data_IF_120462382125
#
_entry.id   IF_120462382125
#
_cell.length_a   1.000
_cell.length_b   1.000
_cell.length_c   1.000
_cell.angle_alpha   90.00
_cell.angle_beta   90.00
_cell.angle_gamma   90.00
#
_symmetry.space_group_name_H-M   'P 1'
#
loop_
_entity.id
_entity.type
_entity.pdbx_description
1 polymer ?
#
# COMPACT_ATOMS: atom_id res chain seq x y z
N UNK A 1 14.06 -11.78 10.36
CA UNK A 1 13.02 -10.75 9.68
C UNK A 1 12.10 -9.94 10.49
N UNK A 2 12.72 -9.95 11.67
CA UNK A 2 11.81 -8.68 12.53
C UNK A 2 12.36 -7.26 12.20
N UNK A 3 13.41 -6.80 11.97
CA UNK A 3 13.99 -5.08 11.76
C UNK A 3 13.46 -5.02 10.04
N UNK A 4 13.32 -6.10 9.22
CA UNK A 4 12.39 -5.75 8.00
C UNK A 4 11.08 -5.53 7.95
N UNK A 5 10.25 -6.07 9.18
CA UNK A 5 9.08 -5.99 9.83
C UNK A 5 8.92 -4.28 10.38
N UNK A 6 9.84 -4.33 10.69
CA UNK A 6 9.96 -2.99 11.62
C UNK A 6 9.80 -1.69 10.55
N UNK A 7 10.62 -1.32 9.63
CA UNK A 7 10.78 -0.72 8.79
C UNK A 7 9.71 -0.83 7.67
N UNK A 8 9.02 -2.21 7.63
CA UNK A 8 7.69 -1.62 7.05
C UNK A 8 6.61 -1.07 7.73
N UNK A 9 6.42 -1.05 8.80
CA UNK A 9 5.41 -0.71 9.78
C UNK A 9 5.73 0.99 9.72
N UNK A 10 6.73 1.24 10.21
CA UNK A 10 7.13 2.84 9.75
C UNK A 10 6.86 3.63 8.35
N UNK A 11 6.72 2.36 7.32
CA UNK A 11 6.79 2.91 5.83
C UNK A 11 4.79 3.19 5.95
N UNK A 12 4.21 2.16 6.09
CA UNK A 12 2.66 2.07 6.07
C UNK A 12 2.47 3.00 7.04
N UNK A 13 3.27 3.27 8.69
CA UNK A 13 2.50 4.16 9.21
C UNK A 13 2.38 5.24 8.75
N UNK A 14 3.72 6.01 7.91
CA UNK A 14 4.10 7.35 7.07
C UNK A 14 3.39 7.27 6.08
N UNK A 15 2.95 6.61 5.26
CA UNK A 15 2.16 6.35 3.76
C UNK A 15 0.88 7.01 4.06
N UNK A 16 0.12 6.13 5.38
CA UNK A 16 -1.10 6.69 6.33
C UNK A 16 -1.33 7.88 6.49
N UNK A 17 -0.28 8.10 7.96
CA UNK A 17 -0.33 9.61 7.93
C UNK A 17 -0.18 10.95 6.73
N UNK A 18 0.53 10.82 5.88
CA UNK A 18 0.69 11.43 4.73
C UNK A 18 -0.55 11.47 4.00
N UNK A 19 -1.16 10.60 3.36
CA UNK A 19 -2.43 10.13 2.78
C UNK A 19 -3.65 11.03 4.15
N UNK A 20 -3.83 10.68 5.19
CA UNK A 20 -4.60 11.60 6.05
C UNK A 20 -4.35 13.03 5.94
N UNK A 21 -3.10 13.63 6.17
CA UNK A 21 -2.91 14.53 6.30
C UNK A 21 -3.17 15.65 4.60
N UNK A 22 -2.74 14.42 3.67
CA UNK A 22 -2.98 15.15 2.42
C UNK A 22 -3.97 15.49 1.80
N UNK A 23 -5.31 14.71 2.47
CA UNK A 23 -6.73 14.84 2.06
C UNK A 23 -7.41 15.81 3.14
N UNK A 24 -7.25 16.03 4.13
CA UNK A 24 -7.72 17.01 4.87
C UNK A 24 -7.09 18.81 4.75
N UNK A 25 -5.67 18.62 4.78
CA UNK A 25 -5.13 20.09 5.03
C UNK A 25 -4.38 20.03 3.46
N UNK A 26 -5.05 19.92 2.65
CA UNK A 26 -4.45 20.19 1.16
C UNK A 26 -3.58 21.70 0.81
N UNK A 27 -4.20 22.70 1.80
CA UNK A 27 -3.42 24.15 1.91
C UNK A 27 -2.36 23.67 2.34
N UNK A 28 -1.92 23.73 3.46
CA UNK A 28 -0.39 22.91 3.48
C UNK A 28 0.73 22.77 2.60
N UNK A 29 0.33 22.08 1.70
CA UNK A 29 1.07 21.52 0.79
C UNK A 29 0.95 22.10 -0.89
N UNK A 30 0.38 22.98 -1.28
CA UNK A 30 -0.10 24.01 -1.92
C UNK A 30 0.97 24.85 -1.76
N UNK A 31 1.37 25.98 -0.67
CA UNK A 31 2.00 26.87 -0.48
C UNK A 31 3.49 26.48 -0.57
N UNK A 32 3.62 25.30 -0.41
CA UNK A 32 5.28 24.66 0.10
C UNK A 32 6.07 24.05 -0.63
N UNK A 33 6.51 24.39 -2.15
CA UNK A 33 6.96 23.59 -2.74
C UNK A 33 8.13 22.36 -2.26
N UNK A 34 8.81 22.89 -1.44
CA UNK A 34 9.90 22.35 -0.60
C UNK A 34 9.46 20.92 0.21
N UNK A 35 8.36 21.88 0.66
CA UNK A 35 7.42 20.91 1.61
C UNK A 35 7.35 19.48 0.76
N UNK A 36 6.57 19.53 -0.38
CA UNK A 36 6.19 18.58 -1.23
C UNK A 36 7.05 17.60 -1.75
N UNK A 37 8.32 18.46 -1.82
CA UNK A 37 9.37 17.53 -2.28
C UNK A 37 9.95 16.68 -1.31
N UNK A 38 10.10 16.54 -0.11
CA UNK A 38 10.53 16.11 0.99
C UNK A 38 9.48 15.33 1.17
N UNK A 39 8.30 15.57 1.34
CA UNK A 39 7.21 14.33 1.54
C UNK A 39 6.99 13.29 0.51
N UNK A 40 7.27 13.61 -0.50
CA UNK A 40 7.21 12.86 -1.62
C UNK A 40 8.33 12.10 -1.86
N UNK A 41 9.74 13.10 -1.24
CA UNK A 41 11.14 11.49 -1.30
C UNK A 41 10.63 10.58 0.04
N UNK A 42 9.75 11.32 1.16
CA UNK A 42 9.78 10.05 2.17
C UNK A 42 8.50 9.28 1.73
N UNK A 43 7.91 9.70 1.08
CA UNK A 43 6.90 8.21 0.84
C UNK A 43 7.62 7.76 -0.56
N UNK A 44 8.20 8.17 -1.36
CA UNK A 44 9.17 7.04 -2.25
C UNK A 44 10.18 5.81 -1.28
N UNK A 45 10.90 6.41 -0.20
CA UNK A 45 11.42 6.05 0.95
C UNK A 45 10.36 4.86 1.66
N UNK A 46 9.10 5.22 2.11
CA UNK A 46 8.04 4.47 2.46
C UNK A 46 8.06 3.47 1.91
N UNK A 47 7.49 3.58 0.22
CA UNK A 47 6.95 2.81 -0.20
C UNK A 47 8.48 1.57 -0.77
N UNK A 48 9.68 2.06 -0.98
CA UNK A 48 10.49 0.91 -0.91
C UNK A 48 11.04 0.29 0.39
N UNK A 49 10.17 0.84 1.59
CA UNK A 49 10.68 -0.09 3.01
C UNK A 49 9.60 -1.11 2.60
N UNK A 50 8.18 -1.31 1.87
CA UNK A 50 7.20 -2.06 1.81
C UNK A 50 7.84 -3.47 0.87
N UNK A 51 8.43 -2.37 -0.08
CA UNK A 51 8.96 -3.58 -1.35
C UNK A 51 10.11 -4.57 -0.74
N UNK A 52 11.20 -3.35 -0.10
CA UNK A 52 12.19 -4.35 0.75
C UNK A 52 11.42 -5.39 1.97
N UNK A 53 10.44 -5.22 2.57
CA UNK A 53 9.64 -6.33 3.17
C UNK A 53 9.41 -7.37 2.18
N UNK A 54 8.89 -6.98 1.26
CA UNK A 54 7.76 -8.55 0.52
C UNK A 54 9.36 -8.93 -0.52
N UNK A 55 10.47 -8.26 -0.50
CA UNK A 55 11.73 -8.75 -1.28
C UNK A 55 12.20 -9.94 -0.32
N UNK A 56 12.93 -9.25 0.79
CA UNK A 56 13.29 -10.50 1.84
C UNK A 56 12.25 -11.50 2.65
N UNK A 57 10.85 -11.50 2.27
CA UNK A 57 9.80 -12.24 2.50
C UNK A 57 9.68 -13.65 1.23
N UNK A 58 10.38 -12.99 0.05
CA UNK A 58 10.30 -13.60 -1.16
C UNK A 58 11.42 -14.63 -0.73
N UNK A 59 12.82 -14.29 -0.21
CA UNK A 59 13.79 -14.67 -0.25
C UNK A 59 12.93 -15.88 1.03
N UNK A 60 12.65 -15.82 2.45
CA UNK A 60 12.21 -16.67 3.18
C UNK A 60 11.40 -17.71 2.66
N UNK A 61 10.30 -17.65 1.88
CA UNK A 61 9.52 -18.27 1.11
C UNK A 61 10.28 -19.29 0.28
N UNK A 62 11.34 -18.90 -0.63
CA UNK A 62 12.39 -19.79 -1.06
C UNK A 62 13.01 -20.92 -0.31
N UNK A 63 13.65 -20.22 1.15
CA UNK A 63 14.15 -21.17 1.88
C UNK A 63 13.55 -21.99 2.05
N UNK A 64 12.51 -22.31 2.38
CA UNK A 64 11.19 -23.14 3.15
C UNK A 64 10.77 -23.57 2.01
N UNK A 65 11.11 -23.71 0.90
CA UNK A 65 10.12 -24.65 -0.22
C UNK A 65 8.52 -24.38 -0.50
N UNK A 66 8.08 -22.86 -0.17
CA UNK A 66 6.64 -22.68 -0.05
C UNK A 66 6.37 -22.30 -1.49
N UNK A 67 5.89 -23.10 -2.37
CA UNK A 67 5.63 -22.53 -3.76
C UNK A 67 4.38 -21.74 -3.81
N UNK A 68 3.29 -21.89 -2.87
CA UNK A 68 1.88 -20.96 -3.46
C UNK A 68 2.18 -20.00 -3.06
N UNK A 69 2.94 -19.36 -1.89
CA UNK A 69 3.50 -18.08 -0.99
C UNK A 69 4.30 -17.22 -1.96
N UNK A 70 4.83 -18.36 -2.64
CA UNK A 70 6.47 -17.50 -3.84
C UNK A 70 5.08 -16.31 -4.65
N UNK A 71 4.34 -17.17 -5.42
CA UNK A 71 3.33 -16.20 -6.32
C UNK A 71 3.19 -15.32 -6.31
N UNK A 72 2.28 -15.57 -4.75
CA UNK A 72 1.47 -14.61 -4.67
C UNK A 72 2.27 -13.14 -4.19
N UNK A 73 3.95 -13.45 -2.95
CA UNK A 73 4.68 -12.20 -2.83
C UNK A 73 5.27 -11.90 -4.13
N UNK A 74 5.34 -12.27 -5.14
CA UNK A 74 5.94 -11.96 -6.64
C UNK A 74 5.20 -10.81 -6.91
N UNK A 75 3.37 -11.26 -7.09
CA UNK A 75 2.28 -10.40 -7.79
C UNK A 75 2.62 -9.20 -6.62
N UNK A 76 2.73 -9.56 -5.32
CA UNK A 76 2.87 -8.13 -4.77
C UNK A 76 3.59 -6.85 -4.68
N UNK A 77 4.94 -8.11 -5.32
CA UNK A 77 6.41 -7.22 -5.67
C UNK A 77 6.41 -6.46 -6.86
N UNK A 78 5.24 -7.07 -7.79
CA UNK A 78 5.43 -5.97 -9.43
C UNK A 78 4.33 -4.59 -8.51
N UNK A 79 3.04 -5.46 -8.04
CA UNK A 79 2.23 -3.89 -8.00
C UNK A 79 2.49 -2.98 -6.85
N UNK A 80 3.74 -3.28 -6.15
CA UNK A 80 4.41 -2.36 -4.96
C UNK A 80 6.00 -1.57 -5.78
N UNK A 81 6.26 -2.48 -7.03
CA UNK A 81 7.19 -1.85 -7.75
C UNK A 81 6.96 -1.08 -8.86
N UNK A 82 5.57 -0.88 -9.67
CA UNK A 82 4.74 -0.10 -10.30
C UNK A 82 4.41 0.88 -9.40
N UNK A 83 3.96 0.90 -7.98
CA UNK A 83 3.80 2.04 -7.10
C UNK A 83 4.92 3.05 -7.20
N UNK A 84 6.27 2.58 -6.89
CA UNK A 84 7.69 3.03 -6.22
C UNK A 84 7.62 3.95 -8.11
N UNK A 85 7.68 3.28 -9.19
CA UNK A 85 7.75 4.19 -10.53
C UNK A 85 6.87 5.26 -10.23
N UNK A 86 5.35 5.01 -9.50
CA UNK A 86 4.64 6.42 -9.55
C UNK A 86 5.39 7.04 -8.87
N UNK A 87 5.58 7.21 -7.37
CA UNK A 87 6.04 7.84 -6.68
C UNK A 87 7.43 8.85 -7.00
N UNK A 88 7.84 7.88 -7.82
CA UNK A 88 9.84 8.44 -8.38
C UNK A 88 8.83 9.65 -9.65
N UNK A 89 8.31 9.25 -10.24
CA UNK A 89 7.51 9.95 -11.52
C UNK A 89 7.30 11.40 -10.90
N UNK A 90 6.09 11.24 -10.15
CA UNK A 90 5.54 12.12 -8.97
C UNK A 90 6.63 13.71 -8.60
N UNK A 91 7.99 12.75 -7.95
CA UNK A 91 9.18 13.67 -7.83
C UNK A 91 9.76 13.89 -8.87
N UNK A 92 10.24 13.46 -9.53
CA UNK A 92 11.11 14.01 -11.11
C UNK A 92 10.30 14.70 -11.68
N UNK A 93 8.84 15.11 -11.76
CA UNK A 93 8.10 15.82 -12.00
C UNK A 93 8.45 17.60 -11.48
N UNK A 94 8.42 17.46 -9.87
CA UNK A 94 8.61 18.11 -9.19
C UNK A 94 9.89 19.09 -9.14
N UNK A 95 11.09 18.19 -10.26
CA UNK A 95 12.26 18.62 -10.65
C UNK A 95 12.42 19.10 -11.65
N UNK A 96 11.12 19.37 -12.62
CA UNK A 96 10.78 19.86 -13.55
C UNK A 96 11.53 18.90 -14.73
N UNK A 97 12.20 17.61 -14.42
CA UNK A 97 12.33 16.49 -15.30
C UNK A 97 11.18 15.89 -16.10
N UNK A 98 10.63 16.54 -17.09
CA UNK A 98 9.30 15.96 -17.51
C UNK A 98 9.64 15.10 -18.42
N UNK A 99 9.00 13.83 -19.24
CA UNK A 99 9.02 13.16 -20.27
C UNK A 99 9.14 11.52 -20.26
N UNK A 100 9.58 11.01 -18.67
CA UNK A 100 10.27 9.92 -18.79
C UNK A 100 9.37 8.43 -18.64
N UNK A 101 8.00 9.12 -18.01
CA UNK A 101 7.35 7.80 -17.47
C UNK A 101 5.58 8.39 -17.56
N UNK A 102 4.94 6.67 -18.17
CA UNK A 102 3.86 6.50 -18.55
C UNK A 102 2.59 7.56 -18.73
N UNK A 103 1.38 7.22 -19.57
CA UNK A 103 0.50 7.83 -20.44
C UNK A 103 0.03 8.11 -19.32
N UNK A 104 -0.88 9.19 -19.11
CA UNK A 104 -2.08 9.78 -17.88
C UNK A 104 -3.09 8.97 -17.94
N UNK A 105 -3.40 7.72 -18.89
CA UNK A 105 -4.58 6.81 -18.36
C UNK A 105 -4.07 5.83 -17.35
N UNK A 106 -2.62 5.55 -17.31
CA UNK A 106 -2.35 3.99 -16.08
C UNK A 106 -2.43 4.44 -14.87
N UNK A 107 -1.91 6.12 -14.42
CA UNK A 107 -1.87 6.62 -13.39
C UNK A 107 -2.83 6.11 -12.08
N UNK A 108 -4.15 5.74 -12.47
CA UNK A 108 -5.03 5.76 -11.45
C UNK A 108 -5.62 3.84 -11.25
N UNK A 109 -4.71 3.05 -12.30
CA UNK A 109 -4.61 1.67 -12.18
C UNK A 109 -3.88 1.32 -11.19
N UNK A 110 -2.54 1.60 -11.49
CA UNK A 110 -1.31 1.15 -10.49
C UNK A 110 -2.02 1.39 -8.90
N UNK A 111 -2.41 2.00 -8.66
CA UNK A 111 -2.82 1.75 -7.11
C UNK A 111 -4.39 0.65 -6.58
N UNK A 112 -5.28 0.46 -8.58
CA UNK A 112 -5.39 -0.49 -8.13
C UNK A 112 -4.96 -1.95 -8.23
N UNK A 113 -3.89 -2.40 -8.75
CA UNK A 113 -3.40 -3.47 -8.97
C UNK A 113 -2.29 -3.80 -8.18
N UNK A 114 -1.95 -2.65 -7.24
CA UNK A 114 -1.20 -2.56 -5.90
C UNK A 114 -2.40 -3.51 -4.87
N UNK A 115 -3.56 -3.07 -4.88
CA UNK A 115 -4.98 -3.53 -3.71
C UNK A 115 -4.90 -4.57 -4.03
N UNK A 116 -5.02 -5.07 -5.35
CA UNK A 116 -5.71 -6.45 -5.93
C UNK A 116 -4.67 -7.35 -5.16
N UNK A 117 -3.31 -7.41 -5.88
CA UNK A 117 -1.80 -7.89 -5.31
C UNK A 117 -2.09 -7.98 -4.06
N UNK A 118 -1.58 -7.22 -3.05
CA UNK A 118 -2.18 -7.59 -1.78
C UNK A 118 -3.32 -8.13 -1.27
N UNK A 119 -4.69 -8.02 -1.88
CA UNK A 119 -5.61 -8.94 -1.10
C UNK A 119 -5.32 -10.48 -1.92
N UNK A 120 -4.72 -10.70 -3.09
CA UNK A 120 -4.40 -12.17 -3.13
C UNK A 120 -3.27 -12.61 -2.27
N UNK A 121 -2.68 -11.73 -2.13
CA UNK A 121 -1.22 -12.26 -1.03
C UNK A 121 -2.38 -12.72 0.26
N UNK A 122 -2.71 -11.69 0.90
CA UNK A 122 -3.82 -12.56 2.16
C UNK A 122 -4.45 -13.26 1.68
N UNK A 123 -4.90 -13.45 1.13
CA UNK A 123 -5.56 -14.78 0.78
C UNK A 123 -5.40 -16.02 0.89
N UNK A 124 -4.07 -15.95 -0.06
CA UNK A 124 -3.28 -17.11 -0.02
C UNK A 124 -2.24 -17.61 1.05
N UNK A 125 -1.66 -16.08 1.84
CA UNK A 125 -1.29 -16.19 3.08
C UNK A 125 -2.43 -17.04 4.02
N UNK A 126 -3.04 -16.53 4.13
CA UNK A 126 -4.69 -17.13 5.27
C UNK A 126 -4.42 -18.64 5.22
N UNK A 127 -4.72 -19.31 3.97
CA UNK A 127 -4.89 -20.72 3.57
C UNK A 127 -3.75 -21.37 3.74
N UNK A 128 -2.63 -20.72 3.93
CA UNK A 128 -1.73 -21.37 3.81
C UNK A 128 -0.96 -22.31 5.30
N UNK A 129 -0.66 -23.79 5.23
CA UNK A 129 -0.56 -24.32 6.64
C UNK A 129 0.30 -23.59 7.44
N UNK A 130 1.19 -22.85 7.90
CA UNK A 130 1.85 -22.38 8.60
C UNK A 130 1.16 -21.22 9.39
N UNK A 131 -0.34 -21.01 9.37
CA UNK A 131 -1.14 -20.44 9.75
C UNK A 131 -1.92 -21.20 11.08
N UNK A 132 -2.21 -22.54 10.46
CA UNK A 132 -2.81 -23.77 10.92
C UNK A 132 -2.13 -24.02 12.44
N UNK A 133 -0.81 -24.07 12.08
CA UNK A 133 0.14 -24.71 13.57
C UNK A 133 -0.24 -23.58 14.81
N UNK A 134 -0.83 -22.47 14.85
CA UNK A 134 -0.85 -21.14 15.74
C UNK A 134 -2.52 -21.17 15.82
N UNK A 135 -3.22 -22.19 16.32
CA UNK A 135 -4.81 -21.95 16.73
C UNK A 135 -5.23 -20.83 17.44
N UNK A 136 -4.69 -19.32 17.99
CA UNK A 136 -5.29 -18.59 18.66
C UNK A 136 -4.77 -16.97 18.20
N UNK A 137 -3.67 -17.51 16.87
CA UNK A 137 -3.40 -16.21 15.94
C UNK A 137 -4.14 -16.54 14.72
N UNK A 138 -4.43 -17.44 14.23
CA UNK A 138 -5.60 -17.69 12.73
C UNK A 138 -6.38 -17.31 12.55
N UNK A 139 -7.26 -16.63 13.71
CA UNK A 139 -8.48 -16.28 13.59
C UNK A 139 -8.25 -14.71 13.62
N UNK A 140 -7.16 -13.93 14.08
CA UNK A 140 -6.85 -13.11 13.35
C UNK A 140 -6.25 -12.43 12.35
N UNK A 141 -5.83 -13.51 11.43
CA UNK A 141 -5.17 -13.38 9.95
C UNK A 141 -6.17 -13.32 8.79
N UNK A 142 -7.24 -13.36 9.63
CA UNK A 142 -8.56 -12.81 8.44
C UNK A 142 -8.32 -11.32 8.20
N UNK A 143 -7.82 -10.52 9.43
CA UNK A 143 -7.76 -8.81 9.36
C UNK A 143 -7.63 -8.24 8.45
N UNK A 144 -6.50 -8.92 7.75
CA UNK A 144 -5.35 -7.94 6.40
C UNK A 144 -6.40 -8.43 5.09
N UNK A 145 -7.08 -9.46 4.96
CA UNK A 145 -7.99 -10.15 3.77
C UNK A 145 -8.99 -8.85 3.94
N UNK A 146 -9.76 -8.58 5.04
CA UNK A 146 -11.09 -7.79 5.01
C UNK A 146 -10.31 -6.46 5.03
N UNK A 147 -9.12 -5.96 5.41
CA UNK A 147 -8.57 -4.64 5.42
C UNK A 147 -8.22 -4.52 3.87
N UNK A 148 -7.63 -5.38 3.05
CA UNK A 148 -7.32 -5.06 1.52
C UNK A 148 -8.46 -5.29 0.23
N UNK A 149 -9.45 -5.89 1.23
CA UNK A 149 -10.95 -5.90 0.10
C UNK A 149 -11.45 -4.36 0.53
N UNK A 150 -11.53 -3.84 1.68
CA UNK A 150 -11.93 -2.68 2.17
C UNK A 150 -10.86 -1.48 1.06
N UNK A 151 -9.69 -1.90 1.16
CA UNK A 151 -8.57 -0.22 0.06
C UNK A 151 -9.29 -1.13 -1.40
N UNK A 152 -9.35 -2.06 -1.78
CA UNK A 152 -9.63 -2.41 -3.43
C UNK A 152 -10.82 -1.73 -3.52
N UNK A 153 -11.95 -2.01 -2.46
CA UNK A 153 -12.97 -1.41 -2.84
C UNK A 153 -12.91 0.10 -2.99
N UNK A 154 -12.22 0.57 -2.11
CA UNK A 154 -12.55 2.15 -2.10
C UNK A 154 -11.29 2.87 -3.63
N UNK A 155 -10.41 1.76 -3.83
CA UNK A 155 -9.33 2.20 -5.14
C UNK A 155 -10.34 1.95 -6.27
N UNK A 156 -11.48 0.99 -6.42
CA UNK A 156 -12.35 0.58 -7.21
C UNK A 156 -13.54 1.56 -7.62
N UNK A 157 -13.87 2.50 -6.03
CA UNK A 157 -14.78 3.53 -6.65
C UNK A 157 -14.28 4.82 -6.94
N UNK A 158 -12.90 4.71 -6.68
CA UNK A 158 -12.04 6.02 -7.20
C UNK A 158 -11.81 5.98 -8.59
N UNK A 159 -11.26 4.95 -9.04
CA UNK A 159 -10.91 4.28 -10.37
C UNK A 159 -12.52 4.88 -10.95
N UNK A 160 -13.75 4.28 -11.04
CA UNK A 160 -14.84 4.01 -11.30
C UNK A 160 -15.01 5.94 -11.42
N UNK A 161 -14.69 6.86 -10.67
CA UNK A 161 -14.95 7.74 -10.60
C UNK A 161 -14.49 8.75 -11.28
N UNK A 162 -13.12 8.44 -11.84
CA UNK A 162 -11.75 8.51 -12.87
C UNK A 162 -12.74 8.35 -13.59
N UNK A 163 -13.50 7.55 -14.67
CA UNK A 163 -14.05 6.82 -15.77
C UNK A 163 -15.19 7.98 -16.15
N UNK A 164 -16.06 8.06 -15.10
CA UNK A 164 -17.26 9.02 -15.24
C UNK A 164 -17.00 10.56 -15.17
N UNK A 165 -16.33 10.42 -14.63
CA UNK A 165 -16.16 12.38 -14.17
C UNK A 165 -14.82 12.63 -14.36
N UNK A 166 -13.83 12.28 -14.85
CA UNK A 166 -12.38 12.20 -15.22
C UNK A 166 -11.88 13.51 -14.46
N UNK A 167 -12.51 14.14 -12.79
CA UNK A 167 -12.11 14.87 -12.16
C UNK A 167 -10.95 13.63 -11.20
N UNK A 168 -11.36 12.65 -10.70
CA UNK A 168 -11.04 11.79 -9.57
C UNK A 168 -9.60 11.33 -10.03
N UNK A 169 -8.40 11.89 -9.37
CA UNK A 169 -7.17 11.14 -9.95
C UNK A 169 -6.84 10.37 -8.19
N UNK A 170 -7.09 10.93 -7.00
CA UNK A 170 -6.76 10.93 -6.11
C UNK A 170 -7.73 10.97 -4.74
N UNK A 171 -7.83 10.09 -3.73
CA UNK A 171 -8.66 10.22 -2.55
C UNK A 171 -8.66 11.82 -2.05
N UNK A 172 -8.14 12.34 -2.01
CA UNK A 172 -8.06 14.03 -2.03
C UNK A 172 -9.07 14.58 -2.71
N UNK A 173 -8.74 14.10 -3.89
CA UNK A 173 -9.77 15.42 -5.37
C UNK A 173 -11.37 14.66 -4.81
N UNK A 174 -11.78 13.86 -3.95
CA UNK A 174 -12.99 13.41 -3.80
C UNK A 174 -13.74 14.55 -3.17
N UNK A 175 -15.53 14.75 -3.43
CA UNK A 175 -15.87 15.68 -2.37
C UNK A 175 -15.94 15.48 -1.05
N UNK A 176 -16.71 16.35 -0.50
CA UNK A 176 -16.48 16.78 1.03
C UNK A 176 -17.27 15.61 1.36
N UNK A 177 -18.39 15.19 1.29
CA UNK A 177 -19.58 13.93 1.62
C UNK A 177 -18.74 12.85 1.60
N UNK A 178 -17.93 12.78 0.43
CA UNK A 178 -17.58 11.25 0.39
C UNK A 178 -16.40 11.03 1.38
N UNK A 179 -15.61 12.30 1.81
CA UNK A 179 -13.98 12.19 2.17
C UNK A 179 -14.71 11.67 3.63
N UNK A 180 -15.73 12.17 4.09
CA UNK A 180 -16.46 11.83 5.26
C UNK A 180 -16.57 10.55 5.59
N UNK A 181 -17.13 9.70 4.93
CA UNK A 181 -17.64 8.30 4.63
C UNK A 181 -16.61 7.22 4.33
N UNK A 182 -15.23 7.99 3.32
CA UNK A 182 -14.08 6.87 2.85
C UNK A 182 -13.41 7.28 3.67
N UNK A 183 -12.44 8.23 4.48
CA UNK A 183 -11.34 8.21 5.74
C UNK A 183 -11.87 7.24 6.72
N UNK A 184 -12.74 7.57 7.53
CA UNK A 184 -13.39 5.94 7.93
C UNK A 184 -13.26 4.48 7.47
N UNK A 185 -13.39 4.01 6.60
CA UNK A 185 -13.01 2.97 6.03
C UNK A 185 -11.62 2.60 5.81
N UNK A 186 -11.06 3.86 5.03
CA UNK A 186 -9.05 3.87 5.11
C UNK A 186 -8.64 3.24 6.19
N UNK A 187 -8.67 4.14 7.39
CA UNK A 187 -8.36 3.80 8.65
C UNK A 187 -8.65 2.74 9.25
N UNK A 188 -9.82 2.29 9.44
CA UNK A 188 -10.04 0.75 9.52
C UNK A 188 -9.38 -0.11 8.34
N UNK A 189 -9.15 0.06 7.22
CA UNK A 189 -8.65 -0.60 6.37
C UNK A 189 -6.66 -0.80 6.53
N UNK A 190 -6.35 0.72 6.95
CA UNK A 190 -4.90 0.39 7.43
C UNK A 190 -4.80 -0.02 8.67
N UNK A 191 -5.55 -0.06 10.10
CA UNK A 191 -5.21 -0.68 10.81
C UNK A 191 -5.91 -2.51 10.78
N UNK A 192 -6.39 -2.97 10.02
CA UNK A 192 -6.42 -4.48 9.51
C UNK A 192 -5.11 -5.03 8.86
N UNK A 193 -4.73 -4.30 7.41
CA UNK A 193 -3.05 -4.49 7.05
C UNK A 193 -2.28 -4.23 8.08
N UNK A 194 -2.20 -3.18 9.39
CA UNK A 194 -0.87 -2.83 9.54
C UNK A 194 -0.67 -4.41 10.83
N UNK A 195 -2.16 -4.81 11.33
CA UNK A 195 -1.73 -6.11 12.05
C UNK A 195 -1.32 -7.08 11.56
N UNK A 196 -0.80 -7.45 10.41
CA UNK A 196 -0.20 -8.44 9.77
C UNK A 196 1.11 -7.86 9.58
N UNK A 197 1.62 -6.86 9.53
CA UNK A 197 3.10 -6.64 10.16
C UNK A 197 3.58 -6.30 11.32
N UNK A 198 2.30 -6.21 12.45
CA UNK A 198 2.76 -6.23 13.79
C UNK A 198 2.93 -7.81 14.11
N UNK A 199 1.93 -8.51 13.43
CA UNK A 199 2.12 -10.39 13.51
C UNK A 199 3.13 -10.67 13.29
N UNK A 200 3.66 -10.49 11.88
CA UNK A 200 5.32 -10.94 11.54
C UNK A 200 6.34 -10.12 12.22
N UNK A 201 6.22 -9.23 12.40
CA UNK A 201 7.15 -8.66 13.30
C UNK A 201 7.39 -9.29 15.36
N UNK A 202 6.50 -9.62 15.26
CA UNK A 202 6.04 -10.20 16.59
C UNK A 202 6.68 -11.62 16.65
N UNK A 203 6.03 -12.42 15.73
CA UNK A 203 6.45 -13.85 15.77
C UNK A 203 7.31 -14.30 14.68
N UNK A 204 8.03 -13.68 13.56
CA UNK A 204 9.16 -14.03 12.79
C UNK A 204 10.11 -14.14 13.28
N UNK A 205 10.88 -15.26 12.86
CA UNK A 205 12.41 -15.67 13.63
C UNK A 205 13.16 -14.46 13.20
N UNK A 206 14.27 -14.10 14.36
CA UNK A 206 15.08 -13.44 14.64
C UNK A 206 15.51 -12.73 13.16
#
# INVERSE_FOLDING_TARGET
MKRVALFAIIGISYLFLLRTVGTFYQHIFRENLTLVQITKALALLAVLAVVFFFACFLRYCLRKNRTELKGATVFVLIGYILMTGLYLKDLLSLFNVSGIFSPYFIEPFIPLVGSLSLLVFFIVFYKNPLTKSRKNAERFLIFPVIGATIDLAIRSFILLRYFWFRDVKWLANLPDKFKIIVTPLVFFSFLMIFYFFIYFYKYAEK
#
